data_IF_923209663752
#
_entry.id   IF_923209663752
#
_cell.length_a   1.000
_cell.length_b   1.000
_cell.length_c   1.000
_cell.angle_alpha   90.00
_cell.angle_beta   90.00
_cell.angle_gamma   90.00
#
_symmetry.space_group_name_H-M   'P 1'
#
loop_
_entity.id
_entity.type
_entity.pdbx_description
1 polymer ?
#
# COMPACT_ATOMS: atom_id res chain seq x y z
N UNK A 1 -33.89 12.84 6.92
CA UNK A 1 -33.91 11.33 6.86
C UNK A 1 -33.80 10.85 5.75
N UNK A 2 -32.18 10.01 5.56
CA UNK A 2 -31.71 9.48 4.10
C UNK A 2 -32.58 8.02 3.70
N UNK A 3 -33.70 7.95 3.62
CA UNK A 3 -34.55 6.47 3.87
C UNK A 3 -33.93 5.71 2.40
N UNK A 4 -33.38 6.59 1.14
CA UNK A 4 -32.75 5.98 0.11
C UNK A 4 -31.58 4.63 0.97
N UNK A 5 -30.98 5.49 1.92
CA UNK A 5 -30.09 4.56 2.57
C UNK A 5 -30.41 3.22 2.47
N UNK A 6 -31.44 2.54 3.44
CA UNK A 6 -31.92 1.78 3.64
C UNK A 6 -32.49 1.14 2.19
N UNK A 7 -33.09 1.47 1.48
CA UNK A 7 -33.71 0.69 0.33
C UNK A 7 -32.02 0.20 -0.77
N UNK A 8 -31.25 1.35 -0.33
CA UNK A 8 -30.13 1.08 -1.48
C UNK A 8 -29.33 -0.51 -1.02
N UNK A 9 -28.97 -0.11 0.84
CA UNK A 9 -28.92 -1.09 1.47
C UNK A 9 -29.45 -3.00 1.04
N UNK A 10 -30.44 -2.91 1.31
CA UNK A 10 -31.24 -3.63 1.23
C UNK A 10 -31.81 -4.54 0.27
N UNK A 11 -32.20 -3.59 -0.83
CA UNK A 11 -32.58 -3.38 -1.89
C UNK A 11 -31.81 -3.34 -3.31
N UNK A 12 -31.49 -2.22 -3.78
CA UNK A 12 -30.71 -1.39 -4.99
C UNK A 12 -29.08 -2.03 -5.28
N UNK A 13 -28.61 -2.34 -3.91
CA UNK A 13 -26.95 -2.66 -3.91
C UNK A 13 -27.03 -3.95 -4.14
N UNK A 14 -27.98 -4.54 -3.65
CA UNK A 14 -27.77 -6.78 -3.41
C UNK A 14 -28.29 -7.16 -4.92
N UNK A 15 -29.48 -6.33 -5.58
CA UNK A 15 -30.14 -6.83 -6.72
C UNK A 15 -29.33 -6.64 -7.60
N UNK A 16 -28.59 -5.31 -8.02
CA UNK A 16 -27.38 -4.65 -8.92
C UNK A 16 -26.36 -6.06 -9.07
N UNK A 17 -25.41 -6.32 -8.03
CA UNK A 17 -24.63 -6.96 -8.44
C UNK A 17 -24.68 -8.35 -8.16
N UNK A 18 -25.99 -9.05 -8.00
CA UNK A 18 -26.87 -10.11 -8.18
C UNK A 18 -26.99 -10.12 -9.61
N UNK A 19 -27.29 -9.24 -10.14
CA UNK A 19 -28.05 -9.56 -11.50
C UNK A 19 -26.66 -9.26 -12.46
N UNK A 20 -25.37 -9.17 -12.15
CA UNK A 20 -23.90 -8.90 -13.35
C UNK A 20 -23.47 -9.94 -12.62
N UNK A 21 -23.74 -11.41 -11.61
CA UNK A 21 -22.81 -12.42 -11.54
C UNK A 21 -21.78 -12.49 -10.63
N UNK A 22 -22.03 -10.99 -9.23
CA UNK A 22 -20.39 -10.32 -9.08
C UNK A 22 -21.57 -11.17 -7.15
N UNK A 23 -20.07 -11.73 -6.80
CA UNK A 23 -20.33 -12.77 -5.15
C UNK A 23 -19.63 -11.62 -4.94
N UNK A 24 -19.57 -10.36 -4.52
CA UNK A 24 -18.79 -9.97 -3.48
C UNK A 24 -19.83 -9.68 -2.00
N UNK A 25 -21.20 -9.73 -2.10
CA UNK A 25 -21.81 -10.24 -0.99
C UNK A 25 -21.72 -11.21 -0.34
N UNK A 26 -21.49 -12.31 -1.11
CA UNK A 26 -21.25 -13.65 -0.57
C UNK A 26 -20.17 -13.86 0.17
N UNK A 27 -19.06 -13.20 -0.36
CA UNK A 27 -17.69 -12.72 0.33
C UNK A 27 -17.53 -12.18 1.59
N UNK A 28 -18.42 -10.73 1.43
CA UNK A 28 -18.51 -10.05 2.23
C UNK A 28 -18.83 -10.71 3.56
N UNK A 29 -19.58 -11.64 3.64
CA UNK A 29 -20.36 -12.14 4.76
C UNK A 29 -19.42 -12.92 5.66
N UNK A 30 -18.89 -14.10 4.78
CA UNK A 30 -17.85 -14.52 5.16
C UNK A 30 -16.59 -13.89 5.92
N UNK A 31 -16.21 -12.87 4.71
CA UNK A 31 -15.43 -12.00 5.80
C UNK A 31 -15.43 -10.96 6.98
N UNK A 32 -16.80 -10.86 7.36
CA UNK A 32 -17.65 -10.36 8.56
C UNK A 32 -17.24 -11.50 9.20
N UNK A 33 -17.56 -12.87 9.06
CA UNK A 33 -17.34 -14.09 10.14
C UNK A 33 -16.19 -14.31 10.53
N UNK A 34 -14.96 -14.55 9.39
CA UNK A 34 -13.94 -14.59 9.41
C UNK A 34 -13.31 -13.94 10.17
N UNK A 35 -13.19 -12.25 10.12
CA UNK A 35 -12.78 -11.31 11.52
C UNK A 35 -12.68 -11.76 12.49
N UNK A 36 -13.43 -12.64 12.76
CA UNK A 36 -13.59 -12.83 14.61
C UNK A 36 -13.74 -14.62 14.96
N UNK A 37 -12.93 -14.93 13.98
CA UNK A 37 -12.46 -16.78 14.42
C UNK A 37 -11.30 -16.60 15.50
N UNK A 38 -11.02 -17.72 16.16
CA UNK A 38 -10.23 -18.42 16.79
C UNK A 38 -8.66 -18.02 15.95
N UNK A 39 -7.94 -17.50 16.51
CA UNK A 39 -6.29 -18.22 15.99
C UNK A 39 -6.27 -19.15 15.03
N UNK A 40 -6.48 -20.35 15.78
CA UNK A 40 -6.62 -21.20 15.36
C UNK A 40 -7.07 -21.57 14.08
N UNK A 41 -8.41 -21.35 13.92
CA UNK A 41 -9.34 -21.11 13.13
C UNK A 41 -8.73 -20.55 11.67
N UNK A 42 -8.36 -19.62 12.08
CA UNK A 42 -8.29 -18.24 11.12
C UNK A 42 -6.29 -19.04 10.89
N UNK A 43 -5.70 -20.09 11.54
CA UNK A 43 -4.10 -20.46 10.39
C UNK A 43 -5.17 -21.49 10.30
N UNK A 44 -6.09 -22.65 10.50
CA UNK A 44 -6.28 -23.43 9.65
C UNK A 44 -7.13 -23.09 8.11
N UNK A 45 -7.68 -21.62 8.06
CA UNK A 45 -8.27 -21.37 7.38
C UNK A 45 -7.37 -20.95 5.71
N UNK A 46 -6.11 -20.11 6.54
CA UNK A 46 -5.05 -19.80 6.05
C UNK A 46 -4.18 -21.10 5.38
N UNK A 47 -3.95 -21.98 5.76
CA UNK A 47 -3.37 -23.12 5.70
C UNK A 47 -4.13 -23.94 4.23
N UNK A 48 -5.34 -24.06 4.51
CA UNK A 48 -6.06 -24.64 3.44
C UNK A 48 -6.61 -24.07 2.39
N UNK A 49 -6.26 -22.15 2.23
CA UNK A 49 -6.50 -21.44 1.79
C UNK A 49 -5.14 -21.60 0.66
N UNK A 50 -3.71 -21.28 1.43
CA UNK A 50 -2.29 -22.01 0.60
C UNK A 50 -2.08 -23.05 0.13
N UNK A 51 -2.35 -24.13 0.82
CA UNK A 51 -2.29 -25.41 -0.13
C UNK A 51 -3.19 -25.43 -1.60
N UNK A 52 -4.31 -25.05 -1.39
CA UNK A 52 -4.90 -24.68 -2.44
C UNK A 52 -4.55 -23.81 -3.68
N UNK A 53 -3.85 -22.82 -3.68
CA UNK A 53 -2.37 -22.00 -4.07
C UNK A 53 -1.94 -22.22 -5.07
N UNK A 54 -0.69 -23.33 -3.97
CA UNK A 54 0.07 -23.45 -4.45
C UNK A 54 -0.52 -25.00 -5.45
N UNK A 55 -1.33 -25.81 -5.05
CA UNK A 55 -1.62 -26.52 -6.06
C UNK A 55 -2.18 -26.33 -6.95
N UNK A 56 -2.79 -25.16 -7.31
CA UNK A 56 -3.28 -24.50 -8.53
C UNK A 56 -2.10 -24.19 -9.40
N UNK A 57 -1.03 -23.37 -8.56
CA UNK A 57 0.45 -23.18 -9.03
C UNK A 57 1.16 -24.20 -9.85
N UNK A 58 1.03 -25.37 -9.07
CA UNK A 58 2.24 -26.46 -9.31
C UNK A 58 1.54 -27.53 -10.70
N UNK A 59 0.13 -27.09 -10.43
CA UNK A 59 -0.50 -28.04 -11.82
C UNK A 59 -0.73 -26.99 -12.91
N UNK A 60 -1.15 -26.04 -12.48
CA UNK A 60 -1.54 -24.94 -13.71
C UNK A 60 -0.50 -23.94 -14.29
N UNK A 61 0.43 -23.72 -13.81
CA UNK A 61 1.60 -22.86 -14.59
C UNK A 61 2.70 -23.72 -14.67
N UNK A 62 3.85 -23.31 -15.69
CA UNK A 62 5.23 -23.90 -16.35
C UNK A 62 6.12 -23.24 -15.10
N UNK A 63 6.08 -21.86 -14.81
CA UNK A 63 7.23 -21.55 -13.51
C UNK A 63 6.95 -22.13 -12.62
N UNK A 64 5.43 -22.49 -11.55
CA UNK A 64 5.88 -22.96 -10.51
C UNK A 64 6.18 -24.76 -10.75
N UNK A 65 5.78 -25.49 -11.63
CA UNK A 65 6.24 -26.63 -11.89
C UNK A 65 7.32 -26.67 -11.83
N UNK A 66 8.22 -25.99 -13.16
CA UNK A 66 9.65 -26.08 -12.68
C UNK A 66 10.80 -25.35 -11.78
N UNK A 67 10.04 -24.77 -11.13
CA UNK A 67 10.62 -24.16 -9.49
C UNK A 67 10.52 -25.15 -8.26
N UNK A 68 9.43 -25.96 -8.23
CA UNK A 68 9.16 -26.54 -7.63
C UNK A 68 9.72 -28.48 -7.35
N UNK A 69 9.57 -28.41 -8.74
CA UNK A 69 10.65 -30.03 -9.31
C UNK A 69 11.71 -29.89 -9.31
N UNK A 70 12.63 -28.70 -9.37
CA UNK A 70 13.81 -28.05 -9.35
C UNK A 70 14.26 -28.48 -8.02
N UNK A 71 13.53 -28.16 -6.83
CA UNK A 71 13.66 -28.10 -5.55
C UNK A 71 13.47 -29.70 -4.80
N UNK A 72 12.63 -30.04 -5.72
CA UNK A 72 12.28 -31.45 -5.25
C UNK A 72 10.81 -31.29 -4.36
N UNK A 73 10.04 -30.38 -4.73
CA UNK A 73 8.68 -30.20 -3.64
C UNK A 73 7.71 -29.88 -4.30
N UNK A 74 6.91 -30.78 -3.69
CA UNK A 74 5.19 -30.84 -4.22
C UNK A 74 4.25 -30.08 -3.22
N UNK A 75 3.03 -30.11 -3.73
CA UNK A 75 1.90 -29.34 -2.85
C UNK A 75 1.58 -29.91 -1.88
N UNK A 76 2.48 -31.57 -1.43
CA UNK A 76 1.72 -31.98 -0.20
C UNK A 76 3.01 -31.74 0.66
N UNK A 77 3.98 -31.52 0.85
CA UNK A 77 4.90 -31.19 1.78
C UNK A 77 4.44 -29.63 2.33
N UNK A 78 3.66 -28.91 2.11
CA UNK A 78 3.03 -27.12 2.50
C UNK A 78 2.18 -28.46 3.64
N UNK A 79 2.34 -28.49 4.68
CA UNK A 79 1.54 -28.69 6.27
C UNK A 79 1.24 -28.05 7.05
N UNK A 80 2.12 -26.69 6.98
CA UNK A 80 1.89 -25.42 7.91
C UNK A 80 2.51 -24.18 7.28
N UNK A 81 1.87 -22.86 7.65
CA UNK A 81 1.86 -21.68 6.89
C UNK A 81 3.61 -21.46 6.80
N UNK A 82 4.83 -21.46 7.39
CA UNK A 82 6.13 -21.68 7.28
C UNK A 82 6.78 -22.37 6.23
N UNK A 83 6.41 -23.43 5.53
CA UNK A 83 6.61 -24.43 4.59
C UNK A 83 6.14 -23.63 3.62
N UNK A 84 5.81 -22.39 3.29
CA UNK A 84 5.63 -21.64 1.85
C UNK A 84 7.12 -21.39 1.79
N UNK A 85 7.68 -20.78 2.86
CA UNK A 85 9.64 -20.64 2.64
C UNK A 85 10.29 -21.83 2.15
N UNK A 86 10.04 -22.82 1.78
CA UNK A 86 10.30 -23.75 0.68
C UNK A 86 10.19 -23.22 -0.75
N UNK A 87 9.56 -22.45 -1.15
CA UNK A 87 9.30 -22.03 -2.35
C UNK A 87 10.10 -20.61 -1.87
N UNK A 88 11.23 -20.30 -3.34
CA UNK A 88 11.71 -18.62 -3.02
C UNK A 88 10.80 -17.53 -3.26
N UNK A 89 11.18 -16.40 -2.52
CA UNK A 89 10.82 -15.05 -2.76
C UNK A 89 11.08 -14.69 -4.42
N UNK A 90 9.66 -14.31 -4.63
CA UNK A 90 8.93 -13.46 -6.12
C UNK A 90 9.40 -12.58 -6.60
N UNK A 91 10.24 -12.06 -7.05
CA UNK A 91 10.55 -10.95 -7.59
C UNK A 91 10.12 -10.05 -8.62
N UNK A 92 9.62 -8.66 -8.92
CA UNK A 92 9.07 -8.06 -9.81
C UNK A 92 10.19 -8.89 -11.41
N UNK A 93 11.78 -8.77 -10.89
CA UNK A 93 12.22 -9.62 -12.08
C UNK A 93 11.86 -10.95 -12.62
N UNK A 94 11.64 -11.54 -11.76
CA UNK A 94 10.81 -13.01 -11.99
C UNK A 94 9.60 -12.87 -12.56
N UNK A 95 8.80 -12.35 -12.66
CA UNK A 95 7.50 -11.78 -13.14
C UNK A 95 7.78 -11.23 -14.74
N UNK A 96 8.72 -10.64 -14.52
CA UNK A 96 8.90 -9.45 -16.05
C UNK A 96 9.90 -10.74 -16.74
N UNK A 97 10.45 -11.36 -16.15
CA UNK A 97 11.50 -12.70 -17.18
C UNK A 97 10.49 -13.55 -17.29
N UNK A 98 9.55 -14.06 -16.64
CA UNK A 98 8.71 -15.15 -16.93
C UNK A 98 6.95 -14.94 -17.07
N UNK A 99 6.82 -13.91 -17.60
CA UNK A 99 4.97 -13.61 -17.11
C UNK A 99 4.36 -14.60 -17.98
N UNK A 100 4.59 -15.30 -19.18
CA UNK A 100 3.49 -15.93 -19.58
C UNK A 100 3.72 -17.53 -19.13
N UNK A 101 5.03 -18.07 -18.48
CA UNK A 101 5.08 -19.08 -17.89
C UNK A 101 4.51 -19.10 -16.42
N UNK A 102 3.90 -18.22 -16.17
CA UNK A 102 3.39 -17.87 -14.88
C UNK A 102 1.70 -17.84 -15.12
N UNK A 103 1.45 -17.75 -16.61
CA UNK A 103 0.01 -17.63 -16.39
C UNK A 103 -0.67 -19.02 -16.41
N UNK A 104 -1.78 -19.07 -15.55
CA UNK A 104 -2.35 -20.83 -15.26
C UNK A 104 -3.25 -20.96 -17.13
N UNK A 105 -2.54 -21.94 -17.40
CA UNK A 105 -3.77 -22.54 -18.69
C UNK A 105 -5.06 -23.21 -18.82
N UNK A 106 -5.10 -22.88 -17.45
CA UNK A 106 -6.88 -22.76 -17.54
C UNK A 106 -7.76 -21.33 -17.60
N UNK A 107 -6.34 -20.61 -17.98
CA UNK A 107 -7.15 -19.20 -18.56
C UNK A 107 -6.31 -18.55 -20.31
N UNK A 108 -6.51 -18.05 -20.71
CA UNK A 108 -6.22 -17.16 -21.51
C UNK A 108 -6.10 -16.06 -21.69
N UNK A 109 -4.95 -15.40 -21.89
CA UNK A 109 -4.80 -14.01 -21.58
C UNK A 109 -5.85 -12.98 -21.91
N UNK A 110 -6.96 -12.97 -22.76
CA UNK A 110 -7.81 -12.22 -22.63
C UNK A 110 -9.45 -12.27 -21.52
N UNK A 111 -9.17 -13.37 -21.02
CA UNK A 111 -10.02 -13.47 -19.85
C UNK A 111 -9.92 -13.02 -18.55
N UNK A 112 -8.52 -12.55 -18.49
CA UNK A 112 -7.98 -11.88 -17.66
C UNK A 112 -7.88 -10.53 -17.21
N UNK A 113 -7.49 -10.13 -16.31
CA UNK A 113 -7.93 -8.30 -16.08
C UNK A 113 -6.28 -8.18 -16.27
N UNK A 114 -5.38 -7.62 -16.84
CA UNK A 114 -4.48 -7.24 -16.75
C UNK A 114 -4.23 -5.28 -15.99
N UNK A 115 -3.16 -5.40 -15.20
CA UNK A 115 -3.46 -4.23 -14.66
C UNK A 115 -1.91 -4.35 -14.67
N UNK A 116 -1.00 -2.82 -14.08
CA UNK A 116 0.35 -2.88 -14.21
C UNK A 116 0.88 -2.49 -12.96
N UNK A 117 2.19 -1.99 -12.33
CA UNK A 117 2.73 -1.79 -10.90
C UNK A 117 2.69 -0.46 -11.46
N UNK A 118 3.10 0.69 -10.61
CA UNK A 118 3.52 1.95 -10.45
C UNK A 118 4.89 1.62 -10.89
N UNK A 119 5.56 2.44 -11.53
CA UNK A 119 7.33 2.05 -12.22
C UNK A 119 7.80 3.37 -11.27
N UNK A 120 8.16 3.61 -9.62
CA UNK A 120 9.09 4.18 -9.14
C UNK A 120 10.78 3.62 -9.95
N UNK A 121 10.74 2.57 -10.23
CA UNK A 121 11.72 2.02 -10.87
C UNK A 121 12.15 2.11 -12.38
N UNK A 122 11.45 2.30 -13.05
CA UNK A 122 11.69 2.53 -14.68
C UNK A 122 10.90 1.99 -15.59
N UNK A 123 10.40 0.39 -15.11
CA UNK A 123 9.53 -0.56 -15.91
C UNK A 123 9.05 -0.94 -15.25
N UNK A 124 7.15 -0.55 -15.51
CA UNK A 124 5.95 -1.25 -15.27
C UNK A 124 6.29 -2.71 -14.96
N UNK A 125 5.68 -3.53 -13.95
CA UNK A 125 5.06 -5.07 -13.72
C UNK A 125 4.05 -4.95 -14.24
N UNK A 126 3.76 -6.15 -15.63
CA UNK A 126 2.50 -6.24 -15.81
C UNK A 126 2.41 -7.63 -14.93
N UNK A 127 1.22 -7.76 -14.85
CA UNK A 127 0.42 -8.91 -14.14
C UNK A 127 -0.99 -8.98 -14.56
N UNK A 128 -1.24 -10.09 -14.18
CA UNK A 128 -2.64 -10.43 -14.92
C UNK A 128 -3.54 -11.38 -13.46
N UNK A 129 -4.98 -10.87 -13.41
CA UNK A 129 -6.21 -11.22 -12.37
C UNK A 129 -7.38 -11.76 -12.93
N UNK A 130 -7.08 -13.47 -12.32
CA UNK A 130 -9.07 -13.75 -12.62
C UNK A 130 -9.48 -12.87 -12.78
N UNK A 131 -11.30 -12.65 -12.91
CA UNK A 131 -12.25 -11.78 -13.16
C UNK A 131 -12.90 -12.03 -11.25
N UNK A 132 -12.83 -13.50 -10.92
CA UNK A 132 -13.25 -13.80 -9.45
C UNK A 132 -12.48 -12.85 -8.42
N UNK A 133 -11.00 -12.83 -8.84
CA UNK A 133 -10.01 -12.35 -7.86
C UNK A 133 -9.99 -10.12 -7.60
N UNK A 134 -10.38 -10.12 -9.27
CA UNK A 134 -10.93 -8.45 -9.23
C UNK A 134 -12.37 -8.16 -8.87
N UNK A 135 -13.59 -9.05 -8.69
CA UNK A 135 -14.46 -8.21 -7.88
C UNK A 135 -14.11 -8.88 -6.89
N UNK A 136 -13.90 -9.56 -5.96
CA UNK A 136 -13.90 -10.14 -4.50
C UNK A 136 -13.11 -9.10 -3.95
N UNK A 137 -11.71 -8.54 -4.63
CA UNK A 137 -11.50 -7.31 -3.95
C UNK A 137 -12.58 -6.20 -3.29
N UNK A 138 -13.77 -5.98 -3.80
CA UNK A 138 -14.56 -5.18 -3.64
C UNK A 138 -14.84 -5.58 -1.90
N UNK A 139 -14.81 -7.05 -1.63
CA UNK A 139 -15.63 -7.34 -0.47
C UNK A 139 -14.51 -7.09 0.84
N UNK A 140 -12.99 -7.27 0.25
CA UNK A 140 -12.21 -6.52 1.21
C UNK A 140 -12.41 -4.90 1.35
N UNK A 141 -12.71 -4.13 0.49
CA UNK A 141 -12.62 -2.73 0.65
C UNK A 141 -14.06 -2.35 1.49
N UNK A 142 -15.29 -3.17 1.55
CA UNK A 142 -16.28 -3.06 2.18
C UNK A 142 -16.13 -2.89 3.70
N UNK A 143 -15.46 -4.95 4.20
CA UNK A 143 -15.37 -4.74 5.39
C UNK A 143 -14.60 -3.71 6.00
N UNK A 144 -13.25 -3.31 5.66
CA UNK A 144 -12.54 -2.58 5.84
C UNK A 144 -13.27 -0.92 5.85
N UNK A 145 -13.65 -0.71 5.23
CA UNK A 145 -14.42 0.68 4.96
C UNK A 145 -15.68 0.40 6.40
N UNK A 146 -16.44 -0.08 6.60
CA UNK A 146 -17.08 0.00 7.93
C UNK A 146 -15.90 -0.02 8.63
N UNK A 147 -15.02 -0.56 9.13
CA UNK A 147 -13.98 -0.11 10.52
C UNK A 147 -14.44 1.31 10.95
N UNK A 148 -14.44 2.28 9.47
CA UNK A 148 -14.25 3.61 9.96
C UNK A 148 -15.92 4.29 10.12
N UNK A 149 -16.69 3.34 10.21
CA UNK A 149 -17.84 3.40 10.71
C UNK A 149 -18.96 3.74 9.33
N UNK A 150 -18.56 3.91 8.15
CA UNK A 150 -19.39 3.56 7.18
C UNK A 150 -19.65 2.42 6.93
N UNK A 151 -21.12 2.40 5.42
CA UNK A 151 -21.66 0.97 5.40
C UNK A 151 -22.40 1.42 4.02
N UNK A 152 -22.45 0.17 3.47
CA UNK A 152 -23.71 0.26 2.23
C UNK A 152 -24.85 0.65 2.30
N UNK A 153 -24.78 1.61 1.53
CA UNK A 153 -26.36 2.83 1.45
C UNK A 153 -25.87 3.97 2.34
N UNK A 154 -24.83 4.16 2.68
CA UNK A 154 -24.13 5.52 3.27
C UNK A 154 -23.18 6.02 2.23
N UNK A 155 -23.05 7.65 2.29
CA UNK A 155 -22.25 8.38 1.16
C UNK A 155 -20.96 8.27 1.79
N UNK A 156 -20.12 8.11 0.23
CA UNK A 156 -18.87 8.31 0.96
C UNK A 156 -18.26 9.21 0.21
N UNK A 157 -17.05 9.71 0.30
CA UNK A 157 -16.25 10.86 -0.63
C UNK A 157 -15.50 10.77 -0.82
N UNK A 158 -14.69 10.86 -1.64
CA UNK A 158 -13.41 10.21 -2.30
C UNK A 158 -12.62 11.68 -2.81
N UNK A 159 -11.40 11.74 -2.09
CA UNK A 159 -10.45 13.08 -2.17
C UNK A 159 -9.34 12.07 -3.22
N UNK A 160 -9.07 11.99 -4.63
CA UNK A 160 -8.83 11.00 -5.25
C UNK A 160 -8.45 11.75 -7.12
N UNK A 161 -7.54 11.06 -7.77
CA UNK A 161 -7.21 11.64 -8.99
C UNK A 161 -6.35 11.14 -9.66
N UNK A 162 -6.41 9.85 -9.76
CA UNK A 162 -5.29 8.66 -11.07
C UNK A 162 -6.71 8.99 -12.45
N UNK A 163 -6.14 9.73 -13.42
CA UNK A 163 -6.60 9.59 -14.42
C UNK A 163 -6.94 8.67 -15.51
N UNK A 164 -6.34 7.79 -15.38
CA UNK A 164 -6.44 6.23 -15.35
C UNK A 164 -8.34 6.04 -15.08
N UNK A 165 -8.45 5.87 -13.81
CA UNK A 165 -9.24 5.90 -13.00
C UNK A 165 -10.50 7.03 -13.37
N UNK A 166 -10.02 8.47 -13.87
CA UNK A 166 -10.98 9.76 -13.96
C UNK A 166 -11.83 8.80 -15.47
N UNK A 167 -11.06 8.45 -16.00
CA UNK A 167 -11.00 7.56 -17.40
C UNK A 167 -12.96 6.58 -17.23
N UNK A 168 -12.86 6.16 -16.15
CA UNK A 168 -13.73 5.08 -15.81
C UNK A 168 -15.33 6.04 -14.74
N UNK A 169 -14.97 7.31 -15.51
CA UNK A 169 -16.87 8.03 -15.09
C UNK A 169 -16.93 8.83 -16.28
N UNK A 170 -16.95 8.11 -17.04
CA UNK A 170 -17.30 9.35 -18.42
C UNK A 170 -18.50 8.27 -19.56
N UNK A 171 -18.73 7.40 -19.16
CA UNK A 171 -20.00 6.32 -19.04
C UNK A 171 -21.32 7.41 -17.82
N UNK A 172 -22.32 8.01 -18.85
CA UNK A 172 -23.78 8.11 -18.07
C UNK A 172 -23.74 7.19 -17.20
N UNK A 173 -23.92 5.54 -17.58
CA UNK A 173 -24.25 4.63 -16.77
C UNK A 173 -22.85 4.28 -15.56
N UNK A 174 -21.81 4.59 -15.55
CA UNK A 174 -20.65 4.59 -14.76
C UNK A 174 -21.13 5.75 -13.47
N UNK A 175 -21.65 6.78 -14.01
CA UNK A 175 -22.03 8.04 -13.20
C UNK A 175 -23.23 7.54 -12.35
N UNK A 176 -24.48 7.03 -13.13
CA UNK A 176 -25.32 6.55 -12.16
C UNK A 176 -25.01 5.50 -11.30
N UNK A 177 -24.28 4.16 -11.83
CA UNK A 177 -23.78 3.25 -10.89
C UNK A 177 -23.03 4.20 -9.08
N UNK A 178 -21.78 4.69 -9.55
CA UNK A 178 -21.19 5.49 -8.63
C UNK A 178 -22.40 6.58 -7.59
N UNK A 179 -23.03 7.12 -8.13
CA UNK A 179 -24.36 8.18 -7.12
C UNK A 179 -24.86 7.66 -6.63
N UNK A 180 -26.17 6.39 -7.39
CA UNK A 180 -27.05 6.03 -6.79
C UNK A 180 -27.32 4.80 -6.38
N UNK A 181 -25.84 3.41 -6.81
CA UNK A 181 -25.41 2.45 -6.39
C UNK A 181 -24.73 2.62 -5.42
N UNK A 182 -23.04 2.93 -5.23
CA UNK A 182 -22.39 2.70 -4.75
C UNK A 182 -21.83 4.10 -3.49
N UNK A 183 -23.05 5.23 -3.79
CA UNK A 183 -22.96 6.58 -3.46
C UNK A 183 -21.83 6.88 -2.83
N UNK A 184 -21.59 7.20 -4.01
CA UNK A 184 -19.78 7.44 -3.66
C UNK A 184 -20.04 9.36 -4.71
N UNK A 185 -19.05 10.11 -3.91
CA UNK A 185 -18.68 11.27 -5.03
C UNK A 185 -17.31 11.93 -4.80
N UNK A 186 -16.37 11.93 -6.02
CA UNK A 186 -15.30 12.06 -6.07
C UNK A 186 -15.27 13.90 -6.08
N UNK A 187 -14.13 14.07 -5.27
CA UNK A 187 -13.44 15.16 -5.35
C UNK A 187 -11.94 15.19 -5.79
N UNK A 188 -11.51 16.16 -6.85
CA UNK A 188 -10.48 15.80 -7.77
C UNK A 188 -9.01 16.11 -6.57
N UNK A 189 -8.44 15.28 -6.51
CA UNK A 189 -6.96 15.10 -5.38
C UNK A 189 -6.30 15.72 -6.11
N UNK A 190 -5.79 16.15 -7.70
CA UNK A 190 -4.77 16.65 -8.33
C UNK A 190 -4.76 18.46 -8.48
N UNK A 191 -5.82 19.16 -7.78
CA UNK A 191 -6.23 20.47 -8.05
C UNK A 191 -6.55 20.92 -6.50
N UNK A 192 -5.85 21.18 -5.51
CA UNK A 192 -5.68 21.62 -4.32
C UNK A 192 -5.24 23.01 -4.12
N UNK A 193 -6.01 24.04 -5.13
CA UNK A 193 -6.45 25.39 -4.94
C UNK A 193 -7.17 25.76 -3.43
N UNK A 194 -6.93 26.98 -2.56
CA UNK A 194 -7.98 27.67 -2.00
C UNK A 194 -9.35 27.68 -2.26
N UNK A 195 -9.34 27.90 -3.59
CA UNK A 195 -11.20 27.70 -4.18
C UNK A 195 -11.41 26.63 -4.32
N UNK A 196 -10.44 25.90 -4.86
CA UNK A 196 -10.85 24.15 -4.87
C UNK A 196 -11.53 23.45 -3.54
N UNK A 197 -10.88 23.53 -2.24
CA UNK A 197 -10.77 23.41 -1.20
C UNK A 197 -12.25 24.05 -0.27
N UNK A 198 -12.70 24.93 -1.05
CA UNK A 198 -14.10 25.59 -0.58
C UNK A 198 -15.23 25.35 -1.01
N UNK A 199 -14.69 25.02 -2.64
CA UNK A 199 -15.36 24.22 -3.29
C UNK A 199 -16.50 22.88 -2.43
N UNK A 200 -14.88 21.60 -2.39
CA UNK A 200 -15.09 20.66 -1.65
C UNK A 200 -15.67 20.83 -0.28
N UNK A 201 -15.37 22.11 0.51
CA UNK A 201 -16.23 22.40 1.87
C UNK A 201 -17.57 22.05 1.53
N UNK A 202 -17.96 22.81 0.23
CA UNK A 202 -19.36 23.12 0.71
C UNK A 202 -20.07 22.26 -0.05
N UNK A 203 -19.67 21.20 -1.37
CA UNK A 203 -19.98 19.54 -1.66
C UNK A 203 -19.99 19.08 -0.35
N UNK A 204 -19.12 18.68 0.18
CA UNK A 204 -19.09 17.58 1.69
C UNK A 204 -20.08 18.10 2.76
N UNK A 205 -20.76 19.31 3.07
CA UNK A 205 -21.92 20.29 3.43
C UNK A 205 -22.89 19.54 3.30
N UNK A 206 -23.38 19.44 1.67
CA UNK A 206 -24.11 19.52 1.09
C UNK A 206 -24.60 17.78 0.84
N UNK A 207 -23.44 17.09 0.98
CA UNK A 207 -23.32 15.77 0.33
C UNK A 207 -23.82 14.84 1.85
N UNK A 208 -23.23 15.27 2.87
CA UNK A 208 -23.35 14.78 3.98
C UNK A 208 -22.60 12.96 4.02
N UNK A 209 -21.23 12.92 3.51
CA UNK A 209 -20.86 11.64 3.88
C UNK A 209 -20.49 10.98 5.09
N UNK A 210 -20.79 9.82 5.34
CA UNK A 210 -20.11 9.34 6.25
C UNK A 210 -18.57 9.40 6.68
N UNK A 211 -18.19 8.89 5.72
CA UNK A 211 -16.60 8.50 5.51
C UNK A 211 -16.09 9.54 4.29
N UNK A 212 -14.61 9.92 4.30
CA UNK A 212 -13.67 10.23 3.24
C UNK A 212 -12.59 9.16 3.15
N UNK A 213 -12.35 8.89 2.17
CA UNK A 213 -11.11 7.96 1.21
C UNK A 213 -10.46 9.02 0.29
N UNK A 214 -8.94 9.10 0.82
CA UNK A 214 -7.97 9.78 0.06
C UNK A 214 -6.78 9.80 0.18
N UNK A 215 -5.65 10.17 -0.74
CA UNK A 215 -4.51 10.23 -0.66
C UNK A 215 -3.88 10.71 0.71
N UNK A 216 -3.05 10.52 1.47
CA UNK A 216 -2.59 11.52 2.59
C UNK A 216 -2.07 12.21 2.44
N UNK A 217 -1.41 12.87 1.70
CA UNK A 217 -0.82 14.14 1.67
C UNK A 217 -2.24 15.50 0.99
N UNK A 218 -2.76 14.52 0.06
CA UNK A 218 -4.14 15.56 -0.26
C UNK A 218 -4.96 16.09 0.89
N UNK A 219 -5.29 14.78 1.90
CA UNK A 219 -5.81 15.13 2.98
C UNK A 219 -5.52 15.88 4.26
N UNK A 220 -4.18 16.39 3.80
CA UNK A 220 -3.05 16.81 4.92
C UNK A 220 -3.45 18.42 4.59
N UNK A 221 -3.40 18.54 3.34
CA UNK A 221 -3.15 20.09 2.59
C UNK A 221 -4.80 20.71 2.58
N UNK A 222 -5.55 19.52 2.17
CA UNK A 222 -7.07 19.98 2.53
C UNK A 222 -7.63 20.37 4.36
N UNK A 223 -7.18 19.41 5.07
CA UNK A 223 -7.05 20.08 6.41
C UNK A 223 -6.31 20.74 7.03
N UNK A 224 -5.40 21.12 6.31
CA UNK A 224 -4.41 22.48 6.68
C UNK A 224 -5.27 23.71 6.18
N UNK A 225 -5.48 23.56 5.23
CA UNK A 225 -7.09 24.89 4.52
C UNK A 225 -8.14 25.06 5.78
N UNK A 226 -8.39 23.84 6.18
CA UNK A 226 -9.55 23.87 7.09
C UNK A 226 -9.39 24.40 8.08
N UNK A 227 -8.42 24.35 8.58
CA UNK A 227 -7.81 24.41 10.20
C UNK A 227 -7.37 26.29 9.88
N UNK A 228 -7.05 26.44 8.60
CA UNK A 228 -6.95 28.06 8.95
C UNK A 228 -7.77 28.89 8.46
N UNK A 229 -8.59 28.48 7.64
CA UNK A 229 -9.66 29.10 6.93
C UNK A 229 -10.97 29.09 6.79
N UNK A 230 -10.94 27.53 7.48
CA UNK A 230 -12.76 26.94 7.84
C UNK A 230 -12.98 26.68 8.73
N UNK A 231 -12.04 27.01 9.97
CA UNK A 231 -12.26 25.81 10.97
C UNK A 231 -13.17 25.32 11.68
N UNK A 232 -14.89 26.31 11.63
CA UNK A 232 -16.28 25.72 11.68
C UNK A 232 -16.81 25.66 10.53
N UNK A 233 -16.26 24.62 9.99
CA UNK A 233 -16.90 24.33 8.59
C UNK A 233 -17.98 23.54 9.70
N UNK A 234 -19.17 22.75 8.80
CA UNK A 234 -20.21 21.90 8.99
C UNK A 234 -20.46 19.86 8.38
N UNK A 235 -18.92 19.73 7.85
CA UNK A 235 -18.78 18.50 7.43
C UNK A 235 -19.04 17.82 9.25
N UNK A 236 -19.06 16.85 9.12
CA UNK A 236 -19.65 15.30 10.35
C UNK A 236 -18.92 13.84 9.43
N UNK A 237 -18.01 13.15 9.66
CA UNK A 237 -17.50 12.28 9.19
C UNK A 237 -17.98 10.93 10.28
N UNK A 238 -18.15 10.00 10.15
CA UNK A 238 -17.47 8.52 11.51
C UNK A 238 -16.06 8.51 11.46
N UNK A 239 -15.13 8.76 10.40
CA UNK A 239 -14.08 8.35 10.04
C UNK A 239 -13.71 8.67 8.60
N UNK A 240 -12.30 8.87 8.51
CA UNK A 240 -11.53 8.96 7.63
C UNK A 240 -10.91 8.19 6.70
N UNK A 241 -10.55 7.34 6.06
CA UNK A 241 -9.32 6.56 5.28
C UNK A 241 -8.30 7.21 4.50
N UNK A 242 -7.19 6.93 5.02
CA UNK A 242 -5.84 7.50 3.89
C UNK A 242 -5.56 6.11 3.28
N UNK A 243 -4.65 6.39 2.03
CA UNK A 243 -4.57 5.40 1.69
C UNK A 243 -3.16 5.76 0.40
N UNK A 244 -2.22 5.11 0.07
CA UNK A 244 -1.35 5.04 -1.13
C UNK A 244 0.04 6.06 -0.85
N UNK A 245 -0.09 6.12 -0.09
CA UNK A 245 0.98 7.33 0.98
C UNK A 245 1.13 7.17 2.16
N UNK A 246 2.30 7.14 3.11
CA UNK A 246 2.69 7.37 4.15
C UNK A 246 1.71 8.15 5.08
N UNK A 247 1.20 7.71 6.42
CA UNK A 247 0.35 8.47 7.31
C UNK A 247 1.24 8.44 8.26
N UNK A 248 1.91 9.50 8.69
CA UNK A 248 2.76 9.82 9.82
C UNK A 248 2.07 10.67 10.77
N UNK A 249 2.01 10.25 12.29
CA UNK A 249 1.26 10.64 13.53
C UNK A 249 0.99 12.20 13.41
N UNK A 250 2.07 12.64 12.44
CA UNK A 250 1.74 14.39 12.56
C UNK A 250 0.99 14.53 11.40
N UNK A 251 0.95 13.92 10.25
CA UNK A 251 -0.27 13.81 9.17
C UNK A 251 -1.53 13.79 10.17
N UNK A 252 -1.29 12.29 10.51
CA UNK A 252 -2.46 11.90 11.23
C UNK A 252 -3.33 13.23 12.22
N UNK A 253 -2.45 13.45 12.87
CA UNK A 253 -2.66 14.75 14.16
C UNK A 253 -3.52 15.92 13.20
N UNK A 254 -2.83 16.36 12.19
CA UNK A 254 -3.38 17.67 11.50
C UNK A 254 -4.81 17.05 10.42
N UNK A 255 -5.28 15.74 10.13
CA UNK A 255 -6.05 15.84 9.88
C UNK A 255 -7.38 15.46 10.70
N UNK A 256 -6.71 14.74 11.61
CA UNK A 256 -7.80 14.43 12.97
C UNK A 256 -8.57 15.74 13.93
N UNK A 257 -7.60 16.55 13.78
CA UNK A 257 -8.15 18.17 14.43
C UNK A 257 -9.09 18.39 13.31
N UNK A 258 -8.34 19.19 11.78
CA UNK A 258 -9.47 19.04 10.97
C UNK A 258 -10.98 19.19 10.95
N UNK A 259 -10.98 17.26 11.16
CA UNK A 259 -12.83 16.97 10.62
C UNK A 259 -12.98 16.72 11.76
N UNK A 260 -12.12 16.53 13.09
CA UNK A 260 -12.83 15.77 14.47
C UNK A 260 -13.27 14.33 14.37
N UNK A 261 -12.62 13.67 13.56
CA UNK A 261 -12.74 12.00 14.15
C UNK A 261 -11.71 11.42 13.27
N UNK A 262 -11.48 10.56 13.77
CA UNK A 262 -10.63 9.44 13.57
C UNK A 262 -10.35 8.92 11.83
N UNK A 263 -8.72 9.17 11.67
CA UNK A 263 -8.44 8.61 11.03
C UNK A 263 -7.57 7.34 10.60
N UNK A 264 -7.91 6.40 9.84
CA UNK A 264 -7.29 4.95 9.55
C UNK A 264 -6.21 4.55 7.98
N UNK A 265 -5.20 4.65 9.06
CA UNK A 265 -4.73 4.19 7.49
C UNK A 265 -5.02 2.75 7.08
N UNK A 266 -4.57 2.91 5.66
CA UNK A 266 -5.16 1.70 4.79
C UNK A 266 -3.57 1.29 3.88
N UNK A 267 -3.13 0.04 4.08
CA UNK A 267 -2.15 -0.44 3.29
C UNK A 267 -2.51 -1.46 2.67
N UNK A 268 -2.19 -1.30 1.39
CA UNK A 268 -2.39 -2.21 -0.29
C UNK A 268 -0.82 -1.72 -1.05
N UNK A 269 -1.40 -2.56 -2.56
CA UNK A 269 -0.39 -2.56 -3.37
C UNK A 269 -1.21 -2.86 -4.58
N UNK A 270 -0.77 -2.66 -5.82
CA UNK A 270 -1.93 -2.86 -7.18
C UNK A 270 -2.03 -4.22 -7.54
N UNK A 271 -1.07 -5.46 -6.82
CA UNK A 271 -0.71 -6.14 -7.40
C UNK A 271 -1.88 -6.92 -6.59
N UNK A 272 -1.79 -7.04 -5.28
CA UNK A 272 -2.79 -7.89 -4.66
C UNK A 272 -4.01 -6.92 -3.61
N UNK A 273 -4.32 -5.99 -3.94
CA UNK A 273 -4.83 -5.04 -3.59
C UNK A 273 -4.40 -4.57 -2.01
N UNK A 274 -6.03 -4.70 -1.04
CA UNK A 274 -6.00 -4.22 0.43
C UNK A 274 -4.87 -5.44 0.68
N UNK A 275 -4.25 -4.82 1.62
CA UNK A 275 -3.25 -5.97 2.33
C UNK A 275 -3.86 -5.74 3.86
N UNK A 276 -3.50 -4.78 4.85
CA UNK A 276 -4.00 -4.63 5.74
C UNK A 276 -4.63 -2.85 6.60
N UNK A 277 -5.25 -2.78 6.89
CA UNK A 277 -5.93 -1.68 7.49
C UNK A 277 -6.33 -1.18 8.89
N UNK A 278 -5.66 -0.21 9.60
CA UNK A 278 -6.37 0.39 10.77
C UNK A 278 -7.99 -0.01 11.10
N UNK A 279 -8.07 -0.23 12.42
CA UNK A 279 -9.76 0.13 12.98
C UNK A 279 -9.41 1.20 13.71
N UNK A 280 -10.67 1.72 14.59
CA UNK A 280 -10.71 2.90 15.12
C UNK A 280 -9.65 3.26 16.35
N UNK A 281 -9.46 1.88 16.80
CA UNK A 281 -8.49 1.77 17.95
C UNK A 281 -7.42 2.47 17.27
N UNK A 282 -6.59 2.22 16.87
CA UNK A 282 -5.40 2.58 16.06
C UNK A 282 -4.41 2.23 16.77
N UNK A 283 -4.13 0.43 17.01
CA UNK A 283 -3.13 0.25 17.68
C UNK A 283 -3.01 -1.26 16.95
N UNK A 284 -2.18 -0.53 15.34
CA UNK A 284 -1.66 -1.32 14.56
C UNK A 284 -2.84 -1.51 12.94
N UNK A 285 -2.34 -2.07 12.01
CA UNK A 285 -2.75 -2.20 10.83
C UNK A 285 -3.86 -3.64 10.79
N UNK A 286 -4.95 -4.11 11.21
CA UNK A 286 -5.37 -5.47 10.93
C UNK A 286 -5.18 -6.02 9.48
N UNK A 287 -4.03 -6.91 9.74
CA UNK A 287 -3.85 -7.73 8.24
C UNK A 287 -5.03 -8.78 7.42
N UNK A 288 -5.62 -8.71 6.35
CA UNK A 288 -6.43 -9.04 5.16
C UNK A 288 -5.81 -11.05 5.18
N UNK A 289 -5.46 -11.68 6.37
CA UNK A 289 -5.23 -12.59 6.69
C UNK A 289 -6.06 -13.66 5.98
N UNK A 290 -7.33 -13.93 5.92
CA UNK A 290 -7.94 -14.53 5.18
C UNK A 290 -7.99 -14.39 3.48
N UNK A 291 -7.25 -13.41 2.96
CA UNK A 291 -7.16 -13.05 1.52
C UNK A 291 -5.43 -13.33 1.37
N UNK A 292 -5.00 -13.66 2.12
CA UNK A 292 -3.42 -12.85 1.83
C UNK A 292 -2.61 -13.76 2.72
N UNK A 293 -1.22 -14.16 3.15
CA UNK A 293 -0.50 -14.78 3.83
C UNK A 293 0.73 -13.51 3.82
N UNK A 294 0.60 -12.93 4.82
CA UNK A 294 1.70 -11.55 5.31
C UNK A 294 2.77 -12.03 5.79
N UNK A 295 4.34 -12.33 4.82
CA UNK A 295 5.27 -12.28 5.46
C UNK A 295 6.33 -10.89 5.81
N UNK A 296 6.87 -11.00 7.05
CA UNK A 296 8.04 -9.91 6.84
C UNK A 296 9.30 -11.14 6.46
N UNK A 297 10.39 -10.59 5.87
CA UNK A 297 11.47 -10.95 5.35
C UNK A 297 12.61 -10.69 5.73
N UNK A 298 13.78 -11.69 5.45
CA UNK A 298 15.15 -10.60 5.38
C UNK A 298 15.58 -11.82 4.51
N UNK A 299 15.65 -11.52 2.85
CA UNK A 299 16.10 -12.31 1.71
C UNK A 299 15.14 -13.34 1.65
N UNK A 300 15.38 -14.64 1.76
CA UNK A 300 14.82 -16.61 1.34
C UNK A 300 13.87 -16.40 3.39
N UNK A 301 14.43 -15.82 4.23
CA UNK A 301 13.66 -16.26 5.14
C UNK A 301 12.82 -15.20 5.84
N UNK A 302 12.03 -15.75 7.10
CA UNK A 302 11.17 -15.06 7.37
C UNK A 302 11.76 -14.42 8.75
N UNK A 303 11.99 -13.36 9.42
CA UNK A 303 12.05 -12.72 10.32
C UNK A 303 11.02 -12.86 11.72
N UNK A 304 11.50 -12.67 12.73
CA UNK A 304 10.62 -12.69 14.37
C UNK A 304 9.53 -11.48 14.17
N UNK A 305 8.39 -11.58 14.93
CA UNK A 305 7.80 -10.58 15.06
C UNK A 305 8.15 -9.22 15.66
N UNK A 306 7.92 -8.32 15.26
CA UNK A 306 8.62 -7.35 16.17
C UNK A 306 9.96 -6.89 15.04
N UNK A 307 10.38 -7.24 14.53
CA UNK A 307 12.05 -7.31 13.97
C UNK A 307 11.43 -6.32 12.44
N UNK A 308 12.18 -5.75 11.93
CA UNK A 308 11.88 -4.83 10.27
C UNK A 308 12.48 -5.40 9.57
N UNK A 309 12.09 -6.13 7.88
CA UNK A 309 12.02 -6.47 6.93
C UNK A 309 11.34 -6.20 5.99
N UNK A 310 11.17 -6.72 5.12
CA UNK A 310 10.50 -6.78 3.70
C UNK A 310 9.10 -7.09 3.45
N UNK A 311 8.04 -6.67 2.66
CA UNK A 311 7.22 -6.93 3.26
C UNK A 311 6.88 -8.04 1.77
N UNK A 312 6.48 -9.45 1.77
CA UNK A 312 6.27 -10.45 1.07
C UNK A 312 4.91 -11.09 1.37
N UNK A 313 4.29 -11.12 -0.46
CA UNK A 313 2.81 -11.34 0.42
C UNK A 313 2.36 -12.51 -1.16
N UNK A 314 1.37 -13.62 -0.24
CA UNK A 314 1.23 -14.75 -1.36
C UNK A 314 -0.61 -14.60 -0.87
N UNK A 315 -0.96 -14.35 -2.27
CA UNK A 315 -2.41 -13.72 -2.62
C UNK A 315 -3.21 -15.37 -3.02
N UNK A 316 -4.50 -15.40 -2.09
CA UNK A 316 -4.39 -16.71 -1.93
C UNK A 316 -5.64 -17.38 -3.57
N UNK A 317 -5.81 -16.20 -3.93
CA UNK A 317 -7.19 -15.65 -4.93
C UNK A 317 -6.86 -15.87 -6.43
N UNK A 318 -5.98 -15.38 -6.34
CA UNK A 318 -5.41 -15.02 -8.12
C UNK A 318 -5.16 -16.71 -8.38
N UNK A 319 -6.19 -17.18 -9.14
CA UNK A 319 -5.79 -18.29 -9.96
C UNK A 319 -5.41 -18.30 -11.37
N UNK A 320 -5.46 -17.10 -11.72
CA UNK A 320 -5.00 -16.55 -13.33
C UNK A 320 -3.40 -16.48 -13.45
N UNK A 321 -2.78 -15.68 -12.49
CA UNK A 321 -1.59 -15.97 -12.66
C UNK A 321 -1.09 -15.66 -10.61
N UNK A 322 -1.14 -16.99 -10.23
CA UNK A 322 -0.86 -17.12 -8.68
C UNK A 322 0.57 -16.48 -8.34
N UNK A 323 0.09 -14.98 -7.26
CA UNK A 323 1.84 -14.53 -6.49
C UNK A 323 1.70 -15.20 -5.48
N UNK A 324 3.17 -15.92 -5.39
CA UNK A 324 3.86 -16.69 -3.96
C UNK A 324 5.24 -16.14 -3.76
N UNK A 325 4.64 -15.66 -2.53
CA UNK A 325 5.90 -14.94 -1.59
C UNK A 325 6.58 -13.62 -2.71
N UNK A 326 5.26 -13.17 -3.03
CA UNK A 326 6.06 -11.67 -4.13
C UNK A 326 6.13 -10.88 -2.81
N UNK A 327 7.65 -10.10 -3.40
CA UNK A 327 8.31 -8.76 -2.82
C UNK A 327 7.51 -7.47 -2.86
N UNK A 328 7.24 -7.05 -2.17
CA UNK A 328 6.14 -5.45 -2.83
C UNK A 328 7.47 -4.23 -2.96
N UNK A 329 8.07 -4.63 -2.16
CA UNK A 329 9.89 -4.11 -2.51
C UNK A 329 9.05 -2.44 -1.08
N UNK A 330 8.41 -2.67 -0.38
CA UNK A 330 8.08 -1.93 1.01
C UNK A 330 8.60 -2.67 2.16
N UNK A 331 9.14 -2.41 3.36
CA UNK A 331 9.29 -2.68 4.85
C UNK A 331 8.84 -2.85 5.51
N UNK A 332 8.57 -3.45 6.80
CA UNK A 332 7.17 -3.43 7.17
C UNK A 332 7.73 -3.61 8.99
N UNK A 333 6.99 -4.09 9.61
CA UNK A 333 6.99 -4.62 10.80
C UNK A 333 5.87 -5.25 11.71
N UNK A 334 5.80 -6.64 11.65
CA UNK A 334 4.69 -7.55 12.00
C UNK A 334 4.44 -7.38 13.45
N UNK A 335 3.49 -7.37 14.27
CA UNK A 335 2.92 -7.58 15.69
C UNK A 335 2.62 -8.77 16.27
N UNK A 336 3.16 -9.20 17.33
CA UNK A 336 2.56 -9.61 18.10
C UNK A 336 1.67 -9.23 19.65
N UNK A 337 1.29 -8.00 18.96
CA UNK A 337 0.12 -7.74 19.57
C UNK A 337 -1.54 -8.06 19.60
N UNK A 338 -2.80 -7.91 20.06
CA UNK A 338 -3.66 -8.31 19.72
C UNK A 338 -4.26 -6.80 20.04
N UNK A 339 -5.32 -6.65 18.58
CA UNK A 339 -5.95 -5.22 18.80
C UNK A 339 -7.46 -5.93 20.29
N UNK A 340 -7.38 -3.90 21.14
CA UNK A 340 -8.52 -4.27 21.64
C UNK A 340 -9.71 -4.57 20.96
N UNK A 341 -10.06 -4.27 19.53
CA UNK A 341 -11.77 -3.94 19.32
C UNK A 341 -11.77 -5.32 18.70
N UNK A 342 -11.17 -6.28 19.28
CA UNK A 342 -11.86 -7.72 19.01
C UNK A 342 -11.47 -8.41 18.15
N UNK A 343 -10.93 -8.02 17.09
CA UNK A 343 -10.79 -8.82 16.06
C UNK A 343 -9.72 -9.67 15.75
N UNK A 344 -9.12 -11.30 15.66
CA UNK A 344 -8.40 -11.56 15.63
C UNK A 344 -7.56 -11.58 14.57
N UNK A 345 -7.62 -10.97 13.21
CA UNK A 345 -6.69 -10.71 12.73
C UNK A 345 -5.36 -10.06 13.13
N UNK A 346 -4.07 -10.93 12.67
CA UNK A 346 -3.05 -10.81 12.94
C UNK A 346 -2.74 -9.24 12.56
N UNK A 347 -1.51 -8.44 13.46
CA UNK A 347 -0.96 -7.23 13.16
C UNK A 347 -0.15 -6.53 12.33
N UNK A 348 0.08 -5.80 11.44
CA UNK A 348 1.14 -5.17 10.95
C UNK A 348 1.15 -3.77 11.82
N UNK A 349 2.46 -3.54 12.82
CA UNK A 349 2.71 -2.10 13.46
C UNK A 349 2.96 -1.03 12.37
N UNK A 350 3.62 -1.40 11.82
CA UNK A 350 4.02 -0.13 10.75
C UNK A 350 4.34 -0.30 9.44
N UNK A 351 4.05 0.27 8.34
CA UNK A 351 5.07 0.53 7.08
C UNK A 351 6.14 1.16 6.74
N UNK A 352 7.49 1.36 7.03
CA UNK A 352 8.17 2.02 7.35
C UNK A 352 8.95 2.70 6.06
N UNK A 353 8.22 2.86 4.88
CA UNK A 353 8.81 2.68 3.42
C UNK A 353 9.16 1.59 2.59
N UNK A 354 9.77 2.16 1.34
CA UNK A 354 10.28 1.63 0.07
C UNK A 354 11.53 0.79 0.76
N UNK A 355 12.23 -0.19 0.17
CA UNK A 355 13.03 -0.94 0.69
C UNK A 355 14.32 -0.03 -0.02
N UNK A 356 14.03 0.93 -0.92
CA UNK A 356 15.20 1.84 -1.62
C UNK A 356 15.15 2.81 -0.84
N UNK A 357 14.44 3.59 0.19
CA UNK A 357 14.63 4.47 0.81
C UNK A 357 15.95 3.99 1.97
N UNK A 358 15.94 2.67 2.22
CA UNK A 358 17.03 2.21 3.49
C UNK A 358 18.71 1.93 2.62
N UNK A 359 19.46 2.27 3.46
CA UNK A 359 20.99 2.31 3.12
C UNK A 359 21.21 0.86 4.06
N UNK A 360 22.20 0.58 3.45
CA UNK A 360 22.53 -0.99 4.15
C UNK A 360 24.01 -0.77 4.32
N UNK A 361 24.24 -0.55 6.11
CA UNK A 361 25.37 -0.50 6.41
C UNK A 361 26.62 -1.82 6.54
N UNK A 362 27.56 -1.78 6.66
CA UNK A 362 28.63 -2.71 6.02
C UNK A 362 28.70 -4.25 7.00
N UNK A 363 27.96 -3.91 7.96
CA UNK A 363 27.16 -4.82 9.15
C UNK A 363 26.09 -5.52 9.12
N UNK A 364 25.11 -5.24 8.30
CA UNK A 364 24.08 -5.79 7.43
C UNK A 364 23.29 -5.20 7.98
N UNK A 365 23.23 -3.79 9.07
CA UNK A 365 22.21 -3.09 9.66
C UNK A 365 21.58 -1.97 8.42
N UNK A 366 20.24 -2.21 8.66
CA UNK A 366 19.34 -1.33 7.54
C UNK A 366 18.68 0.05 7.85
N UNK A 367 19.66 1.15 7.64
CA UNK A 367 19.63 2.42 8.23
C UNK A 367 18.43 3.48 6.98
N UNK A 368 17.50 3.80 7.49
CA UNK A 368 16.39 4.97 6.93
C UNK A 368 16.82 5.79 6.45
N UNK A 369 16.98 5.91 4.98
CA UNK A 369 17.45 7.28 4.11
C UNK A 369 17.09 8.77 4.94
N UNK A 370 15.82 8.95 5.76
CA UNK A 370 15.44 9.63 5.93
C UNK A 370 16.58 9.98 7.20
N UNK A 371 17.20 9.63 7.43
CA UNK A 371 18.29 9.63 8.77
C UNK A 371 18.75 11.03 8.03
N UNK A 372 19.50 10.47 6.52
CA UNK A 372 20.35 11.20 5.44
C UNK A 372 19.89 12.57 5.59
N UNK A 373 18.69 12.59 4.89
CA UNK A 373 17.42 13.43 4.78
C UNK A 373 17.93 14.75 5.56
N UNK A 374 17.88 14.18 6.94
CA UNK A 374 17.64 14.89 8.10
C UNK A 374 19.25 15.70 8.54
N UNK A 375 20.12 15.71 7.84
CA UNK A 375 21.54 15.86 7.38
C UNK A 375 21.57 17.39 6.65
N UNK A 376 20.46 17.37 5.61
CA UNK A 376 20.71 18.23 4.92
C UNK A 376 19.11 19.27 5.62
N UNK A 377 18.48 19.44 6.62
CA UNK A 377 17.62 20.29 6.88
C UNK A 377 18.20 21.86 7.79
N UNK A 378 17.31 22.72 6.85
CA UNK A 378 17.97 23.48 7.86
C UNK A 378 19.10 24.35 6.79
N UNK A 379 19.72 23.92 6.06
CA UNK A 379 21.10 24.10 5.70
C UNK A 379 20.81 24.90 4.22
N UNK A 380 21.26 26.79 4.28
CA UNK A 380 20.88 26.98 3.25
C UNK A 380 22.03 27.39 2.20
N UNK A 381 22.79 26.74 2.39
CA UNK A 381 23.74 26.32 1.36
C UNK A 381 23.27 25.53 0.31
N UNK A 382 22.49 24.77 0.73
CA UNK A 382 22.09 23.50 -0.32
C UNK A 382 20.29 23.35 -0.71
N UNK A 383 20.19 23.75 -1.79
CA UNK A 383 19.53 23.96 -2.75
C UNK A 383 18.44 22.66 -2.99
N UNK A 384 19.41 21.50 -3.43
CA UNK A 384 19.01 20.39 -3.36
C UNK A 384 19.99 19.33 -3.41
N UNK A 385 19.28 17.97 -2.56
CA UNK A 385 20.78 17.09 -2.35
C UNK A 385 20.18 15.47 -2.77
N UNK A 386 21.03 14.43 -3.75
CA UNK A 386 20.67 13.15 -3.09
C UNK A 386 21.63 12.54 -2.91
N UNK A 387 21.49 11.20 -1.99
CA UNK A 387 22.17 10.42 -1.51
C UNK A 387 22.15 8.87 -2.32
N UNK A 388 23.08 8.75 -2.92
CA UNK A 388 22.84 7.39 -3.52
C UNK A 388 24.04 6.32 -2.92
N UNK A 389 23.36 4.95 -2.20
CA UNK A 389 24.35 4.11 -2.22
C UNK A 389 24.57 3.22 -3.67
N UNK A 390 25.57 3.35 -3.93
CA UNK A 390 25.95 2.60 -4.85
C UNK A 390 26.50 1.12 -4.74
N UNK A 391 27.24 0.31 -3.70
CA UNK A 391 27.56 -0.25 -2.90
C UNK A 391 27.85 -0.21 -1.83
N UNK A 392 27.85 -1.45 -1.01
CA UNK A 392 28.20 -1.41 0.38
C UNK A 392 29.09 -0.86 0.99
N UNK A 393 30.26 -0.10 0.20
CA UNK A 393 31.50 0.68 0.31
C UNK A 393 31.18 2.32 -0.34
N UNK A 394 30.28 2.26 -1.21
CA UNK A 394 30.28 3.10 -2.69
C UNK A 394 29.21 4.03 -2.05
N UNK A 395 29.38 5.47 -1.52
CA UNK A 395 28.11 6.31 -1.46
C UNK A 395 28.42 7.81 -2.65
N UNK A 396 27.23 7.74 -3.18
CA UNK A 396 27.63 9.06 -3.84
C UNK A 396 26.66 10.43 -3.39
N UNK A 397 26.98 11.47 -3.22
CA UNK A 397 26.30 12.53 -2.63
C UNK A 397 26.27 13.43 -3.51
N UNK A 398 24.89 13.64 -4.30
CA UNK A 398 24.68 14.66 -5.36
C UNK A 398 24.33 15.97 -4.61
N UNK A 399 25.05 17.42 -4.65
CA UNK A 399 24.39 18.24 -3.98
C UNK A 399 24.44 20.01 -5.07
N UNK A 400 23.05 20.55 -5.26
CA UNK A 400 23.22 21.63 -5.57
C UNK A 400 23.23 22.87 -4.58
N UNK A 401 24.30 23.58 -4.90
CA UNK A 401 24.24 24.71 -3.73
C UNK A 401 24.08 25.89 -3.90
N UNK A 402 23.56 26.50 -3.38
CA UNK A 402 23.07 28.15 -3.41
C UNK A 402 24.32 28.79 -3.46
N UNK A 403 25.88 28.43 -2.75
CA UNK A 403 26.98 29.35 -3.28
C UNK A 403 27.67 28.56 -2.71
N UNK A 404 29.01 28.24 -3.14
CA UNK A 404 30.09 27.39 -2.53
C UNK A 404 31.00 28.70 -1.92
N UNK A 405 31.17 27.89 -0.78
CA UNK A 405 31.69 28.70 0.43
C UNK A 405 32.12 27.47 1.49
N UNK A 406 33.29 28.05 2.20
CA UNK A 406 33.82 27.30 3.40
C UNK A 406 32.63 26.92 4.29
N UNK A 407 31.45 27.52 4.20
CA UNK A 407 30.24 26.83 5.08
C UNK A 407 29.74 25.67 4.60
N UNK A 408 29.68 25.36 2.95
CA UNK A 408 29.27 23.74 2.10
C UNK A 408 30.41 23.24 2.70
N UNK A 409 31.70 23.66 3.10
CA UNK A 409 32.56 22.57 2.95
C UNK A 409 32.27 21.78 4.26
N UNK A 410 32.05 22.84 5.30
CA UNK A 410 31.99 22.07 6.66
C UNK A 410 30.62 21.32 6.99
N UNK A 411 29.74 21.77 5.97
CA UNK A 411 28.62 20.85 6.02
C UNK A 411 28.81 19.56 4.93
N UNK A 412 29.93 19.15 4.17
CA UNK A 412 30.33 17.80 3.71
C UNK A 412 31.04 17.62 4.29
N UNK A 413 31.64 17.86 5.86
CA UNK A 413 32.47 17.34 6.56
C UNK A 413 31.68 16.48 7.69
N UNK A 414 30.69 17.43 7.76
CA UNK A 414 29.55 16.77 8.91
C UNK A 414 28.71 15.52 8.03
N UNK A 415 28.70 15.18 7.24
CA UNK A 415 27.39 14.50 5.90
C UNK A 415 28.55 13.27 6.19
N UNK A 416 29.59 13.46 6.05
CA UNK A 416 30.95 12.52 5.64
C UNK A 416 31.23 11.77 6.64
N UNK A 417 31.29 12.35 7.73
CA UNK A 417 31.24 11.79 9.40
C UNK A 417 30.14 10.97 10.16
N UNK A 418 28.87 11.46 10.00
CA UNK A 418 27.63 11.34 10.64
C UNK A 418 27.38 9.82 9.32
N UNK A 419 27.63 9.80 8.28
CA UNK A 419 27.19 8.69 7.18
C UNK A 419 28.04 7.60 7.60
N UNK A 420 29.64 7.83 8.13
CA UNK A 420 30.21 6.67 8.23
C UNK A 420 30.04 6.19 9.37
N UNK A 421 29.64 6.92 10.08
CA UNK A 421 29.06 6.08 11.86
C UNK A 421 28.05 5.96 11.35
N UNK A 422 26.92 5.74 10.72
CA UNK A 422 25.83 4.23 10.33
C UNK A 422 26.15 3.79 9.20
N UNK A 423 26.81 3.97 8.49
CA UNK A 423 27.53 2.74 7.03
C UNK A 423 28.09 2.04 7.20
N UNK A 424 29.30 2.58 8.07
CA UNK A 424 30.91 2.33 8.29
C UNK A 424 31.68 2.82 7.89
N UNK A 425 32.93 2.95 8.80
CA UNK A 425 34.22 3.28 9.01
C UNK A 425 35.02 3.75 6.97
N UNK A 426 34.57 2.20 6.75
CA UNK A 426 35.59 2.18 5.68
C UNK A 426 34.39 2.65 4.14
N UNK A 427 33.17 3.35 4.44
CA UNK A 427 32.40 3.77 3.06
C UNK A 427 32.94 4.89 2.82
N UNK A 428 32.77 4.68 1.62
CA UNK A 428 33.48 6.60 0.49
C UNK A 428 33.06 6.93 -0.05
N UNK A 429 32.55 8.11 0.48
CA UNK A 429 31.93 9.08 0.06
C UNK A 429 32.24 10.01 -1.04
N UNK A 430 31.50 10.03 -2.05
CA UNK A 430 31.62 10.68 -3.72
C UNK A 430 30.68 12.05 -3.35
N UNK A 431 31.60 12.72 -3.08
CA UNK A 431 30.57 14.90 -3.03
C UNK A 431 30.54 15.06 -5.15
N UNK A 432 29.32 15.42 -5.42
CA UNK A 432 29.00 15.98 -6.74
C UNK A 432 28.34 16.85 -6.54
N UNK A 433 29.00 18.09 -7.60
CA UNK A 433 28.37 19.37 -7.44
C UNK A 433 27.40 19.61 -8.79
N UNK A 434 26.27 19.62 -8.53
CA UNK A 434 25.45 19.77 -9.67
C UNK A 434 24.32 20.72 -9.83
N UNK A 435 24.11 21.39 -11.22
CA UNK A 435 23.10 22.77 -11.44
C UNK A 435 21.79 22.26 -11.21
N UNK A 436 21.24 21.12 -11.51
CA UNK A 436 20.17 20.53 -10.86
C UNK A 436 20.19 19.05 -10.84
N UNK A 437 19.20 18.46 -10.27
CA UNK A 437 18.87 17.44 -9.53
C UNK A 437 17.78 16.83 -10.62
N UNK A 438 17.43 16.14 -11.42
CA UNK A 438 16.25 15.40 -12.32
C UNK A 438 15.69 15.01 -10.92
N UNK A 439 13.96 15.16 -11.55
CA UNK A 439 13.24 14.27 -10.98
C UNK A 439 12.85 12.81 -11.50
N UNK A 440 12.28 11.67 -10.92
CA UNK A 440 12.39 10.57 -12.08
C UNK A 440 11.42 10.77 -12.90
N UNK A 441 11.30 10.12 -14.09
CA UNK A 441 10.61 9.77 -15.04
C UNK A 441 8.74 9.99 -14.61
N UNK A 442 8.52 9.79 -13.12
CA UNK A 442 7.18 10.00 -12.66
C UNK A 442 6.82 11.38 -12.06
N UNK A 443 8.01 12.12 -12.54
CA UNK A 443 7.63 13.48 -11.48
C UNK A 443 8.36 13.50 -10.12
N UNK A 444 8.68 12.51 -9.41
CA UNK A 444 9.00 12.36 -8.26
C UNK A 444 10.33 12.46 -8.28
N UNK A 445 11.00 13.56 -7.02
CA UNK A 445 12.27 13.67 -6.45
C UNK A 445 12.36 12.80 -5.93
N UNK A 446 13.68 12.04 -5.26
CA UNK A 446 14.06 10.97 -4.84
C UNK A 446 15.23 11.61 -3.99
N UNK A 447 15.09 11.89 -2.27
CA UNK A 447 16.26 12.24 -1.87
C UNK A 447 17.38 11.28 -1.24
N UNK A 448 16.93 9.95 -1.19
CA UNK A 448 17.66 9.07 -0.74
C UNK A 448 17.39 7.75 -2.03
N UNK A 449 18.53 7.28 -2.46
CA UNK A 449 18.65 5.94 -3.10
C UNK A 449 19.53 5.05 -2.57
N UNK A 450 19.24 3.74 -2.52
CA UNK A 450 19.91 2.34 -2.10
C UNK A 450 19.65 1.44 -3.23
N UNK A 451 21.21 1.20 -4.15
CA UNK A 451 21.56 0.30 -4.95
C UNK A 451 21.72 -0.83 -4.17
N UNK A 452 21.54 -1.22 -3.05
CA UNK A 452 21.90 -2.19 -2.28
C UNK A 452 21.06 -2.96 -1.73
N UNK A 453 20.44 -4.38 -1.89
CA UNK A 453 19.41 -4.85 -1.72
C UNK A 453 19.86 -5.81 -0.58
#
# INVERSE_FOLDING_TARGET
>A
MDWFRHINRYLVFPLYYWKNGDKRLERLEELEINQFLSVDAMEKLQLSRLQRIIKIAFNETDYYRQIMSERKITPDDIQTLQDVQQLPILTKKDIQDNLDAMISKKYTKSELFKDMSGGSTGTPTVYYKNIERHNLRRADQIRHDRWSGWDIGKRKALIWGAQRDLKAVQSFREHIIARYIERTWELDAFEMSPDKMLQFTGQLEKIKPSMVLGYANALVAYAEYLNEHNANHKIRLDGIISSAESLTEEKRAIIEKAFRCKVLNRYGSREVGLIASECKHQEGLHINADNILLEITNGEKQVANGQLGEIAVTDYWNFGMPLIRYQLGDMGIKSDSKCSCGRSLPLLASVEGRVSDFFVAQNGTKVHGEYFTHLFYDIPEVKQFQMIQETLEEVTVNIVPTQINDKLDSVVKMVEEKTKEMLGKETKLTFKYLESIPSTSSGKFLFTISKVS
#
